data_IF_496360013880
#
_entry.id   IF_496360013880
#
_cell.length_a   1.000
_cell.length_b   1.000
_cell.length_c   1.000
_cell.angle_alpha   90.00
_cell.angle_beta   90.00
_cell.angle_gamma   90.00
#
_symmetry.space_group_name_H-M   'P 1'
#
loop_
_entity.id
_entity.type
_entity.pdbx_description
1 polymer ?
#
# COMPACT_ATOMS: atom_id res chain seq x y z
N UNK A 1 57.41 -12.44 -19.78
CA UNK A 1 56.42 -11.58 -19.33
C UNK A 1 55.63 -13.11 -18.91
N UNK A 2 54.90 -13.02 -17.64
CA UNK A 2 54.70 -14.39 -16.97
C UNK A 2 53.39 -13.91 -17.23
N UNK A 3 52.50 -14.33 -18.03
CA UNK A 3 51.40 -15.08 -18.25
C UNK A 3 50.55 -15.20 -17.42
N UNK A 4 49.83 -14.93 -16.45
CA UNK A 4 49.56 -15.31 -14.88
C UNK A 4 48.35 -16.71 -15.46
N UNK A 5 48.90 -17.08 -14.99
CA UNK A 5 47.80 -18.61 -14.99
C UNK A 5 46.18 -17.92 -14.57
N UNK A 6 45.25 -18.42 -15.36
CA UNK A 6 43.55 -17.37 -14.72
C UNK A 6 43.37 -18.50 -13.83
N UNK A 7 43.06 -17.87 -12.49
CA UNK A 7 42.28 -18.20 -11.08
C UNK A 7 41.11 -19.16 -11.99
N UNK A 8 40.82 -20.68 -10.95
CA UNK A 8 39.60 -20.97 -11.61
C UNK A 8 38.49 -20.65 -10.55
N UNK A 9 37.19 -20.62 -11.17
CA UNK A 9 36.34 -20.21 -10.29
C UNK A 9 35.65 -21.43 -10.42
N UNK A 10 35.08 -21.99 -9.09
CA UNK A 10 33.63 -22.81 -10.08
C UNK A 10 32.26 -22.07 -9.73
N UNK A 11 32.10 -20.90 -9.32
CA UNK A 11 30.92 -20.54 -9.31
C UNK A 11 30.60 -19.69 -10.38
N UNK A 12 31.74 -19.39 -12.00
CA UNK A 12 31.51 -19.00 -12.65
C UNK A 12 31.14 -20.25 -13.61
N UNK A 13 30.24 -19.80 -15.02
CA UNK A 13 29.98 -21.00 -15.88
C UNK A 13 31.15 -21.30 -16.59
N UNK A 14 30.72 -22.41 -16.93
CA UNK A 14 32.06 -23.34 -17.73
C UNK A 14 32.76 -22.85 -18.73
N UNK A 15 33.59 -22.28 -18.78
CA UNK A 15 34.53 -21.38 -20.50
C UNK A 15 34.58 -20.44 -20.05
N UNK A 16 33.37 -19.60 -19.56
CA UNK A 16 33.44 -17.90 -19.45
C UNK A 16 34.75 -17.98 -18.73
N UNK A 17 35.26 -16.52 -19.14
CA UNK A 17 36.69 -15.82 -18.74
C UNK A 17 36.28 -14.58 -18.01
N UNK A 18 36.96 -14.13 -17.48
CA UNK A 18 36.45 -12.98 -16.51
C UNK A 18 37.85 -12.19 -15.93
N UNK A 19 37.59 -10.82 -15.82
CA UNK A 19 38.51 -9.04 -15.34
C UNK A 19 38.65 -9.16 -13.82
N UNK A 20 38.75 -9.65 -13.06
CA UNK A 20 38.50 -8.53 -11.51
C UNK A 20 40.04 -7.89 -11.35
N UNK A 21 39.37 -6.43 -11.39
CA UNK A 21 40.34 -4.99 -11.21
C UNK A 21 40.41 -5.00 -9.31
N UNK A 22 41.26 -5.40 -8.68
CA UNK A 22 41.15 -4.27 -7.38
C UNK A 22 42.54 -3.84 -6.80
N UNK A 23 42.75 -2.85 -6.46
CA UNK A 23 43.60 -1.52 -5.35
C UNK A 23 45.25 -1.97 -7.15
N UNK A 24 44.35 -1.64 -7.98
CA UNK A 24 45.76 -1.81 -9.39
C UNK A 24 45.80 -2.89 -9.85
N UNK A 25 45.36 -4.19 -8.76
CA UNK A 25 46.21 -5.36 -9.89
C UNK A 25 44.36 -6.10 -10.61
N UNK A 26 45.33 -6.79 -11.15
CA UNK A 26 43.94 -7.32 -12.47
C UNK A 26 44.23 -8.96 -12.10
N UNK A 27 43.38 -9.87 -11.86
CA UNK A 27 43.13 -11.24 -11.45
C UNK A 27 42.39 -11.76 -12.62
N UNK A 28 42.55 -12.54 -13.58
CA UNK A 28 41.92 -13.30 -14.43
C UNK A 28 41.82 -14.60 -13.79
N UNK A 29 40.26 -14.49 -14.52
CA UNK A 29 39.17 -15.85 -13.83
C UNK A 29 38.95 -16.53 -14.77
N UNK A 30 38.97 -17.99 -14.41
CA UNK A 30 38.47 -18.97 -15.65
C UNK A 30 37.52 -19.71 -15.13
N UNK A 31 35.78 -20.13 -15.32
CA UNK A 31 35.01 -20.10 -14.55
C UNK A 31 35.11 -22.18 -14.89
N UNK A 32 34.68 -22.74 -14.19
CA UNK A 32 35.05 -24.39 -13.93
C UNK A 32 33.78 -24.96 -14.04
N UNK A 33 32.45 -24.24 -13.18
CA UNK A 33 31.00 -24.69 -13.61
C UNK A 33 31.21 -25.90 -12.54
N UNK A 34 31.72 -25.82 -11.10
CA UNK A 34 31.22 -26.88 -10.40
C UNK A 34 30.44 -26.27 -9.51
N UNK A 35 29.26 -26.59 -8.93
CA UNK A 35 27.82 -26.42 -8.29
C UNK A 35 28.76 -26.55 -6.41
N UNK A 36 29.24 -27.97 -6.67
CA UNK A 36 29.43 -28.52 -5.10
C UNK A 36 30.91 -27.62 -4.52
N UNK A 37 31.73 -27.18 -5.60
CA UNK A 37 32.45 -26.60 -5.02
C UNK A 37 32.51 -24.83 -4.79
N UNK A 38 31.64 -24.21 -5.44
CA UNK A 38 30.77 -23.47 -5.24
C UNK A 38 30.17 -23.17 -4.40
N UNK A 39 29.57 -23.74 -3.40
CA UNK A 39 28.45 -24.16 -2.49
C UNK A 39 29.47 -24.21 -0.83
N UNK A 40 31.24 -25.23 -1.33
CA UNK A 40 31.97 -25.05 -0.77
C UNK A 40 32.38 -23.90 -0.83
N UNK A 41 32.96 -22.75 -1.27
CA UNK A 41 33.52 -21.51 -1.51
C UNK A 41 32.56 -20.23 -1.11
N UNK A 42 31.41 -20.84 -1.48
CA UNK A 42 30.63 -19.22 -0.59
C UNK A 42 30.45 -19.65 0.67
N UNK A 43 30.26 -20.66 1.28
CA UNK A 43 30.25 -20.89 2.25
C UNK A 43 30.91 -20.33 3.72
N UNK A 44 32.15 -20.18 3.80
CA UNK A 44 33.23 -19.49 4.72
C UNK A 44 32.24 -17.59 4.69
N UNK A 45 32.08 -17.26 3.60
CA UNK A 45 31.56 -15.91 3.69
C UNK A 45 30.38 -15.55 4.30
N UNK A 46 29.76 -17.28 4.81
CA UNK A 46 28.46 -16.53 6.01
C UNK A 46 28.71 -16.60 7.17
N UNK A 47 30.04 -16.66 7.51
CA UNK A 47 30.75 -16.22 9.19
C UNK A 47 29.82 -16.75 10.33
N UNK A 48 29.65 -18.29 9.59
CA UNK A 48 29.30 -19.14 10.89
C UNK A 48 30.50 -19.70 11.60
N UNK A 49 29.77 -19.68 13.17
CA UNK A 49 30.81 -19.90 14.07
C UNK A 49 30.09 -21.33 14.37
N UNK A 50 31.31 -21.60 15.11
CA UNK A 50 31.32 -23.47 15.64
C UNK A 50 30.62 -23.68 16.80
N UNK A 51 29.48 -23.64 17.15
CA UNK A 51 28.33 -23.91 18.40
C UNK A 51 27.46 -23.19 18.83
N UNK A 52 27.39 -21.82 17.86
CA UNK A 52 25.98 -21.53 18.26
C UNK A 52 24.82 -21.60 17.27
N UNK A 53 23.69 -21.69 18.16
CA UNK A 53 22.43 -21.52 16.99
C UNK A 53 22.26 -20.11 17.05
N UNK A 54 23.52 -19.63 15.93
CA UNK A 54 23.49 -18.39 15.03
C UNK A 54 23.25 -18.27 13.82
N UNK A 55 22.92 -16.96 13.12
CA UNK A 55 22.45 -16.85 12.30
C UNK A 55 23.32 -16.30 11.74
N UNK A 56 23.77 -16.48 10.23
CA UNK A 56 25.36 -15.82 9.05
C UNK A 56 25.87 -14.60 10.22
N UNK A 57 26.98 -14.85 10.74
CA UNK A 57 27.86 -14.27 11.34
C UNK A 57 27.83 -14.20 12.64
N UNK A 58 27.00 -14.98 13.10
CA UNK A 58 26.91 -15.56 15.20
C UNK A 58 25.94 -14.54 15.47
N UNK A 59 24.76 -13.36 14.35
CA UNK A 59 23.94 -12.99 15.08
C UNK A 59 23.27 -13.82 15.32
N UNK A 60 22.18 -13.85 16.82
CA UNK A 60 20.97 -14.02 16.97
C UNK A 60 19.96 -14.35 16.69
N UNK A 61 19.33 -15.74 16.29
CA UNK A 61 18.21 -15.91 15.72
C UNK A 61 17.16 -16.52 16.50
N UNK A 62 16.16 -16.12 16.74
CA UNK A 62 14.69 -17.28 17.05
C UNK A 62 14.75 -18.38 16.57
N UNK A 63 14.65 -19.00 17.49
CA UNK A 63 14.09 -20.50 16.44
C UNK A 63 13.05 -20.48 16.08
N UNK A 64 12.79 -21.21 14.92
CA UNK A 64 11.66 -20.96 13.82
C UNK A 64 10.81 -22.52 13.79
N UNK A 65 9.98 -22.32 14.19
CA UNK A 65 8.83 -23.86 13.92
C UNK A 65 8.69 -23.55 12.57
N UNK A 66 9.43 -24.57 11.88
CA UNK A 66 9.04 -24.81 10.41
C UNK A 66 7.97 -26.00 10.13
N UNK A 67 7.24 -26.00 11.14
CA UNK A 67 6.07 -27.19 10.79
C UNK A 67 4.54 -26.28 11.02
N UNK A 68 4.62 -24.55 11.49
CA UNK A 68 3.78 -24.04 11.90
C UNK A 68 3.98 -22.69 11.65
N UNK A 69 4.64 -22.50 10.42
CA UNK A 69 5.48 -21.07 9.74
C UNK A 69 5.19 -20.87 8.32
N UNK A 70 4.98 -19.90 8.00
CA UNK A 70 5.41 -19.85 6.33
C UNK A 70 6.45 -18.63 6.09
N UNK A 71 7.07 -18.55 4.60
CA UNK A 71 7.80 -16.95 4.53
C UNK A 71 8.02 -17.04 3.09
N UNK A 72 8.13 -15.96 3.08
CA UNK A 72 7.98 -15.24 1.97
C UNK A 72 9.46 -14.66 1.74
N UNK A 73 9.69 -15.29 0.61
CA UNK A 73 11.52 -14.30 -0.36
C UNK A 73 11.65 -13.57 -1.43
N UNK A 74 11.92 -12.42 -0.90
CA UNK A 74 11.55 -11.19 -1.83
C UNK A 74 13.01 -10.90 -2.66
N UNK A 75 13.18 -10.00 -3.63
CA UNK A 75 14.08 -9.43 -4.38
C UNK A 75 15.21 -10.44 -5.05
N UNK A 76 16.58 -10.80 -4.73
CA UNK A 76 17.27 -11.48 -4.96
C UNK A 76 16.39 -13.50 -4.71
N UNK A 77 16.10 -13.02 -3.88
CA UNK A 77 15.29 -14.89 -3.97
C UNK A 77 14.28 -15.27 -4.71
N UNK A 78 13.24 -13.97 -5.14
CA UNK A 78 12.65 -14.08 -6.74
C UNK A 78 13.51 -14.65 -7.83
N UNK A 79 14.20 -13.10 -7.86
CA UNK A 79 15.08 -13.27 -9.21
C UNK A 79 16.13 -14.14 -9.69
N UNK A 80 16.58 -14.67 -8.34
CA UNK A 80 17.41 -15.96 -8.73
C UNK A 80 16.73 -17.08 -8.57
N UNK A 81 15.10 -17.03 -8.73
CA UNK A 81 14.46 -18.64 -9.13
C UNK A 81 14.06 -18.37 -10.22
N UNK A 82 13.51 -16.93 -10.45
CA UNK A 82 12.25 -16.71 -11.68
C UNK A 82 13.22 -15.83 -12.90
N UNK A 83 14.06 -15.00 -13.39
CA UNK A 83 14.73 -14.50 -14.22
C UNK A 83 15.00 -15.69 -15.29
N UNK A 84 16.19 -16.84 -14.87
CA UNK A 84 16.90 -17.44 -15.35
C UNK A 84 16.28 -19.00 -15.60
N UNK A 85 16.13 -19.20 -14.18
CA UNK A 85 15.45 -20.68 -13.80
C UNK A 85 13.80 -20.92 -14.04
N UNK A 86 13.08 -20.26 -14.08
CA UNK A 86 11.41 -19.76 -14.15
C UNK A 86 10.52 -20.68 -13.39
N UNK A 87 11.11 -20.75 -12.16
CA UNK A 87 10.78 -21.49 -11.07
C UNK A 87 10.18 -20.38 -9.56
N UNK A 88 10.03 -19.21 -9.91
CA UNK A 88 8.68 -19.00 -9.14
C UNK A 88 8.02 -19.58 -8.45
N UNK A 89 7.40 -18.85 -7.17
CA UNK A 89 6.27 -19.34 -6.71
C UNK A 89 6.95 -20.11 -5.30
N UNK A 90 6.41 -21.23 -4.97
CA UNK A 90 6.37 -22.17 -4.03
C UNK A 90 8.23 -22.72 -4.17
N UNK A 91 9.36 -22.69 -3.56
CA UNK A 91 10.41 -23.17 -3.09
C UNK A 91 10.61 -24.49 -2.76
N UNK A 92 11.58 -25.46 -4.18
CA UNK A 92 11.80 -26.61 -4.28
C UNK A 92 13.37 -26.69 -4.06
N UNK A 93 14.07 -27.02 -2.88
CA UNK A 93 15.58 -27.36 -2.85
C UNK A 93 15.80 -28.10 -4.06
N UNK A 94 15.55 -29.35 -4.29
CA UNK A 94 15.80 -30.13 -5.22
C UNK A 94 15.81 -30.01 -6.60
N UNK A 95 14.82 -29.36 -6.65
CA UNK A 95 14.43 -28.84 -8.16
C UNK A 95 15.44 -27.49 -8.38
N UNK A 96 15.58 -26.68 -7.39
CA UNK A 96 16.63 -25.63 -7.49
C UNK A 96 17.93 -25.79 -7.48
N UNK A 97 18.31 -26.94 -6.71
CA UNK A 97 19.74 -27.25 -7.09
C UNK A 97 20.28 -27.96 -8.12
N UNK A 98 19.27 -28.65 -8.58
CA UNK A 98 19.28 -29.45 -10.33
C UNK A 98 19.29 -28.03 -11.35
N UNK A 99 17.97 -27.44 -10.93
CA UNK A 99 18.50 -26.47 -12.61
C UNK A 99 19.72 -25.63 -11.89
N UNK A 100 20.20 -25.41 -10.63
CA UNK A 100 21.04 -24.65 -10.79
C UNK A 100 22.71 -25.10 -10.74
N UNK A 101 22.85 -26.66 -10.99
CA UNK A 101 23.35 -27.32 -11.47
C UNK A 101 24.07 -27.11 -13.07
N UNK A 102 22.51 -27.31 -13.71
CA UNK A 102 22.20 -27.34 -14.93
C UNK A 102 22.86 -25.52 -15.91
N UNK A 103 22.76 -24.71 -15.14
CA UNK A 103 22.77 -23.52 -15.34
C UNK A 103 24.55 -23.08 -15.07
N UNK A 104 25.06 -23.66 -14.03
CA UNK A 104 26.40 -23.92 -13.71
C UNK A 104 26.83 -24.31 -15.26
N UNK A 105 27.04 -25.80 -15.03
CA UNK A 105 27.18 -26.51 -16.70
C UNK A 105 27.68 -25.89 -17.72
N UNK A 106 26.83 -24.93 -18.38
CA UNK A 106 26.68 -24.44 -19.61
C UNK A 106 25.85 -25.05 -19.87
N UNK A 107 24.80 -25.93 -19.89
CA UNK A 107 23.59 -26.55 -20.65
C UNK A 107 22.73 -26.36 -20.97
N UNK A 108 22.02 -24.58 -21.13
CA UNK A 108 21.33 -24.05 -21.01
C UNK A 108 20.84 -23.37 -22.55
N UNK A 109 22.47 -23.06 -23.13
CA UNK A 109 22.36 -22.88 -24.33
C UNK A 109 22.04 -23.95 -25.59
N UNK A 110 22.07 -25.21 -24.93
CA UNK A 110 21.57 -26.08 -25.88
C UNK A 110 20.29 -26.60 -25.97
N UNK A 111 19.71 -26.81 -24.86
CA UNK A 111 18.66 -27.39 -24.25
C UNK A 111 17.52 -26.47 -24.45
N UNK A 112 17.66 -25.15 -25.08
CA UNK A 112 16.13 -24.55 -25.91
C UNK A 112 16.08 -24.59 -26.80
N UNK A 113 16.93 -24.94 -27.81
CA UNK A 113 16.93 -25.82 -29.06
C UNK A 113 16.83 -27.20 -29.81
N UNK A 114 16.64 -27.78 -28.83
CA UNK A 114 15.97 -29.27 -29.24
C UNK A 114 14.18 -29.48 -29.10
N UNK A 115 13.79 -29.46 -30.15
CA UNK A 115 12.53 -29.56 -30.45
C UNK A 115 12.07 -30.96 -29.66
N UNK A 116 11.25 -31.57 -29.07
CA UNK A 116 11.27 -32.49 -28.26
C UNK A 116 11.36 -33.32 -26.87
N UNK A 117 11.45 -32.51 -26.05
CA UNK A 117 11.24 -32.29 -24.38
C UNK A 117 9.94 -32.12 -23.86
N UNK A 118 9.58 -32.64 -23.36
CA UNK A 118 7.74 -32.30 -22.63
C UNK A 118 7.94 -31.32 -21.48
N UNK A 119 7.98 -30.16 -22.01
CA UNK A 119 7.46 -29.56 -20.27
C UNK A 119 6.49 -29.88 -19.50
N UNK A 120 6.80 -30.61 -18.15
CA UNK A 120 5.67 -30.80 -17.45
C UNK A 120 4.73 -29.62 -17.18
N UNK A 121 3.56 -30.31 -18.48
CA UNK A 121 2.18 -29.49 -18.56
C UNK A 121 0.92 -29.07 -17.43
N UNK A 122 1.66 -27.77 -16.87
CA UNK A 122 0.46 -27.19 -16.43
C UNK A 122 0.86 -26.04 -15.66
N UNK A 123 0.91 -25.10 -16.57
CA UNK A 123 0.13 -23.47 -16.78
C UNK A 123 -0.69 -23.18 -17.55
N UNK A 124 -2.02 -23.07 -16.34
CA UNK A 124 -3.01 -21.95 -17.22
C UNK A 124 -2.38 -20.74 -17.11
N UNK A 125 -2.47 -19.79 -18.27
CA UNK A 125 -2.93 -18.67 -18.23
C UNK A 125 -2.70 -17.94 -20.12
N UNK A 126 -3.59 -17.34 -20.67
CA UNK A 126 -3.65 -17.17 -21.91
C UNK A 126 -2.74 -15.95 -22.04
N UNK A 127 -2.14 -15.13 -22.82
CA UNK A 127 -1.25 -14.16 -23.03
C UNK A 127 -2.49 -13.07 -23.25
N UNK A 128 -2.55 -12.06 -22.50
CA UNK A 128 -3.50 -10.86 -22.92
C UNK A 128 -3.12 -10.11 -24.50
N UNK A 129 -4.63 -10.08 -25.13
CA UNK A 129 -3.96 -9.68 -26.39
C UNK A 129 -3.49 -8.22 -26.82
N UNK A 130 -2.50 -8.35 -27.28
CA UNK A 130 -1.69 -7.26 -27.64
C UNK A 130 -2.79 -6.60 -28.90
N UNK A 131 -2.95 -4.95 -28.87
CA UNK A 131 -3.63 -4.48 -29.76
C UNK A 131 -2.61 -4.16 -30.61
N UNK A 132 -2.66 -4.38 -32.10
CA UNK A 132 -2.22 -4.10 -33.08
C UNK A 132 -2.18 -3.72 -34.47
N UNK A 133 -2.71 -2.90 -34.74
CA UNK A 133 -3.93 -2.58 -36.32
C UNK A 133 -4.97 -3.48 -36.11
N UNK A 134 -5.63 -3.03 -35.48
CA UNK A 134 -7.01 -4.16 -35.76
C UNK A 134 -7.59 -4.98 -35.58
N UNK A 135 -6.45 -5.74 -35.49
CA UNK A 135 -6.71 -7.01 -35.70
C UNK A 135 -6.40 -8.32 -34.27
N UNK A 136 -7.70 -8.69 -34.15
CA UNK A 136 -7.58 -10.22 -32.78
C UNK A 136 -6.70 -11.19 -32.86
N UNK A 137 -6.20 -12.04 -32.58
CA UNK A 137 -5.16 -12.84 -32.65
C UNK A 137 -5.47 -13.83 -31.52
N UNK A 138 -5.79 -15.47 -32.28
CA UNK A 138 -6.33 -16.44 -30.99
C UNK A 138 -5.05 -17.58 -31.73
N UNK A 139 -4.77 -18.25 -30.29
CA UNK A 139 -4.04 -19.13 -31.07
C UNK A 139 -4.78 -20.62 -30.13
N UNK A 140 -5.56 -21.39 -31.17
CA UNK A 140 -6.19 -22.52 -30.56
C UNK A 140 -5.23 -23.52 -30.84
N UNK A 141 -4.98 -24.39 -29.11
CA UNK A 141 -4.24 -25.55 -29.37
C UNK A 141 -4.87 -26.57 -30.04
N UNK A 142 -3.60 -27.28 -31.29
CA UNK A 142 -3.66 -28.36 -31.83
C UNK A 142 -2.22 -28.48 -32.17
N UNK A 143 -1.78 -29.67 -32.54
CA UNK A 143 -0.60 -30.37 -32.43
C UNK A 143 0.35 -29.53 -33.14
N UNK A 144 0.19 -28.75 -34.67
CA UNK A 144 0.77 -28.39 -35.70
C UNK A 144 0.74 -26.95 -35.62
N UNK A 145 1.10 -25.92 -35.01
CA UNK A 145 1.30 -24.52 -35.70
C UNK A 145 1.04 -23.73 -36.91
N UNK A 146 -0.09 -23.37 -36.85
CA UNK A 146 -0.42 -22.42 -37.51
C UNK A 146 -1.67 -20.81 -37.27
N UNK A 147 -0.97 -20.19 -38.02
CA UNK A 147 -1.56 -19.33 -37.22
C UNK A 147 -2.89 -18.31 -38.33
N UNK A 148 -4.31 -18.70 -37.73
CA UNK A 148 -5.60 -18.34 -38.45
C UNK A 148 -5.63 -16.86 -38.77
N UNK A 149 -5.57 -16.02 -39.53
CA UNK A 149 -6.14 -14.89 -40.00
C UNK A 149 -7.87 -15.42 -40.11
N UNK A 150 -8.88 -14.26 -39.30
CA UNK A 150 -10.25 -14.64 -39.48
C UNK A 150 -10.28 -13.52 -40.56
N UNK A 151 -10.08 -13.68 -41.81
CA UNK A 151 -11.48 -12.60 -42.58
C UNK A 151 -11.95 -13.78 -43.18
N UNK A 152 -13.53 -13.53 -43.07
CA UNK A 152 -14.59 -14.12 -43.79
C UNK A 152 -14.99 -13.48 -44.70
N UNK A 153 -14.81 -14.16 -46.27
CA UNK A 153 -15.18 -13.54 -47.23
C UNK A 153 -15.29 -14.92 -48.31
N UNK A 154 -16.58 -15.40 -48.65
CA UNK A 154 -17.01 -16.60 -49.30
C UNK A 154 -16.48 -16.40 -50.93
N UNK A 155 -15.57 -16.92 -51.24
CA UNK A 155 -15.47 -17.09 -53.07
C UNK A 155 -14.79 -18.84 -52.98
N UNK A 156 -15.53 -19.05 -53.69
CA UNK A 156 -14.34 -21.02 -53.87
C UNK A 156 -13.27 -20.85 -54.64
N UNK A 157 -12.64 -22.07 -54.57
CA UNK A 157 -11.41 -22.11 -55.66
C UNK A 157 -10.37 -21.78 -55.16
N UNK A 158 -9.57 -22.32 -54.33
CA UNK A 158 -7.87 -22.03 -54.18
C UNK A 158 -7.32 -21.39 -53.96
N UNK A 159 -6.74 -21.03 -52.78
CA UNK A 159 -5.85 -19.83 -52.28
C UNK A 159 -4.39 -20.88 -51.42
N UNK A 160 -2.88 -20.48 -52.44
CA UNK A 160 -2.04 -21.00 -51.94
C UNK A 160 -1.76 -19.90 -50.43
N UNK A 161 -1.58 -19.99 -49.40
CA UNK A 161 -1.32 -19.25 -48.43
C UNK A 161 0.59 -19.21 -48.61
N UNK A 162 0.67 -17.57 -48.75
CA UNK A 162 2.01 -17.20 -48.53
C UNK A 162 2.70 -17.18 -47.25
N UNK A 163 3.08 -18.48 -47.09
CA UNK A 163 3.65 -19.46 -45.34
C UNK A 163 4.75 -17.94 -45.67
N UNK A 164 4.39 -16.85 -44.68
CA UNK A 164 5.71 -15.92 -44.60
C UNK A 164 6.50 -16.59 -42.97
N UNK A 165 7.53 -17.11 -43.00
CA UNK A 165 8.22 -17.30 -41.94
C UNK A 165 7.79 -16.76 -40.55
N UNK A 166 7.33 -16.75 -39.39
CA UNK A 166 7.28 -16.16 -38.09
C UNK A 166 8.78 -16.04 -38.28
N UNK A 167 9.35 -15.13 -38.02
CA UNK A 167 10.14 -14.63 -37.20
C UNK A 167 10.13 -14.83 -35.66
N UNK A 168 11.11 -16.45 -35.11
CA UNK A 168 10.86 -16.58 -33.49
C UNK A 168 11.69 -15.11 -33.33
N UNK A 169 11.00 -14.44 -32.90
CA UNK A 169 11.58 -13.86 -31.75
C UNK A 169 12.06 -14.87 -30.64
N UNK A 170 13.52 -15.18 -30.53
CA UNK A 170 14.23 -15.97 -29.63
C UNK A 170 13.65 -15.38 -27.98
N UNK A 171 13.47 -16.24 -27.46
CA UNK A 171 12.98 -15.84 -25.83
C UNK A 171 13.71 -15.00 -25.72
N UNK A 172 13.78 -14.04 -25.18
CA UNK A 172 14.58 -12.80 -25.26
C UNK A 172 15.89 -13.38 -23.90
N UNK A 173 17.20 -13.81 -24.58
CA UNK A 173 18.20 -14.53 -24.06
C UNK A 173 18.24 -13.31 -22.99
N UNK A 174 18.25 -14.00 -21.26
CA UNK A 174 18.70 -13.74 -20.62
C UNK A 174 20.37 -12.36 -21.27
N UNK A 175 20.93 -10.96 -20.95
CA UNK A 175 21.98 -10.49 -21.66
C UNK A 175 22.85 -11.27 -20.72
N UNK A 176 24.25 -11.68 -21.23
CA UNK A 176 25.43 -12.33 -20.93
C UNK A 176 26.07 -11.23 -19.82
N UNK A 177 25.73 -10.08 -18.78
CA UNK A 177 25.71 -9.99 -17.90
C UNK A 177 25.12 -10.23 -16.54
N UNK A 178 23.54 -10.56 -16.84
CA UNK A 178 22.92 -11.51 -16.11
C UNK A 178 22.97 -12.98 -15.51
N UNK A 179 23.70 -13.43 -16.71
CA UNK A 179 23.64 -15.34 -16.63
C UNK A 179 25.29 -14.78 -15.74
N UNK A 180 26.08 -14.09 -15.83
CA UNK A 180 27.36 -14.59 -15.61
C UNK A 180 27.62 -14.25 -13.70
N UNK A 181 26.95 -13.81 -13.22
CA UNK A 181 27.04 -13.74 -11.93
C UNK A 181 25.51 -15.06 -11.08
N UNK A 182 24.91 -15.32 -12.04
CA UNK A 182 23.45 -16.14 -11.72
C UNK A 182 23.94 -17.50 -11.14
N UNK A 183 24.96 -18.21 -11.58
CA UNK A 183 25.99 -18.90 -11.08
C UNK A 183 26.33 -19.13 -9.32
N UNK A 184 27.23 -18.03 -9.25
CA UNK A 184 27.63 -17.38 -7.98
C UNK A 184 26.34 -17.22 -6.95
N UNK A 185 25.36 -16.32 -7.50
CA UNK A 185 24.14 -15.74 -6.86
C UNK A 185 23.19 -16.88 -6.18
N UNK A 186 23.14 -18.20 -6.69
CA UNK A 186 22.22 -18.77 -6.64
C UNK A 186 23.09 -19.59 -6.01
N UNK A 187 24.08 -20.19 -5.63
CA UNK A 187 24.84 -21.70 -4.59
C UNK A 187 24.94 -20.27 -3.39
N UNK A 188 25.04 -19.00 -3.69
CA UNK A 188 24.69 -18.08 -2.09
C UNK A 188 23.71 -17.69 -1.85
N UNK A 189 22.27 -18.05 -2.40
CA UNK A 189 21.12 -17.67 -2.10
C UNK A 189 20.62 -19.01 -1.26
N UNK A 190 21.11 -20.28 -1.89
CA UNK A 190 20.97 -21.41 -1.15
C UNK A 190 21.70 -22.19 0.06
N UNK A 191 23.04 -21.41 -0.02
CA UNK A 191 23.69 -21.32 1.68
C UNK A 191 23.26 -20.54 2.43
N UNK A 192 23.00 -19.63 1.93
CA UNK A 192 22.02 -18.35 3.09
C UNK A 192 21.00 -19.38 3.62
N UNK A 193 19.96 -19.68 2.82
CA UNK A 193 18.83 -20.64 3.15
C UNK A 193 18.89 -21.43 4.02
N UNK A 194 19.64 -22.72 3.70
CA UNK A 194 19.36 -23.66 4.13
C UNK A 194 21.19 -24.03 5.50
N UNK A 195 22.13 -23.18 5.14
CA UNK A 195 22.88 -23.60 6.12
C UNK A 195 23.07 -21.95 6.80
N UNK A 196 22.54 -21.13 6.59
CA UNK A 196 22.80 -19.55 7.21
C UNK A 196 21.39 -19.71 8.51
N UNK A 197 20.15 -19.30 7.34
CA UNK A 197 18.90 -19.55 8.07
C UNK A 197 18.55 -20.48 8.79
N UNK A 198 19.26 -21.74 7.90
CA UNK A 198 18.67 -23.30 8.66
C UNK A 198 17.04 -24.02 8.47
N UNK A 199 17.01 -22.73 7.29
CA UNK A 199 15.59 -23.78 6.34
C UNK A 199 15.65 -25.26 6.15
N UNK A 200 15.48 -26.35 6.37
CA UNK A 200 15.01 -27.41 6.19
C UNK A 200 15.17 -27.60 4.42
N UNK A 201 15.55 -28.74 3.86
CA UNK A 201 15.91 -28.93 2.42
C UNK A 201 14.52 -29.25 2.04
N UNK A 202 13.87 -30.07 2.53
CA UNK A 202 12.14 -30.28 2.11
C UNK A 202 10.77 -29.49 3.00
N UNK A 203 11.60 -28.16 3.23
CA UNK A 203 10.95 -27.06 3.90
C UNK A 203 9.41 -26.61 2.75
N UNK A 204 8.10 -26.93 2.90
CA UNK A 204 7.11 -26.52 1.53
C UNK A 204 6.71 -25.43 1.21
N UNK A 205 7.12 -24.59 2.40
CA UNK A 205 5.79 -23.28 3.02
C UNK A 205 6.71 -22.14 2.69
N UNK A 206 8.21 -22.17 1.73
CA UNK A 206 8.68 -20.94 1.58
C UNK A 206 7.81 -20.59 0.27
N UNK A 207 7.77 -19.51 -0.42
CA UNK A 207 6.86 -19.16 -1.57
C UNK A 207 7.87 -17.98 -1.96
N UNK A 208 9.05 -17.90 -3.19
CA UNK A 208 9.42 -16.49 -3.79
C UNK A 208 8.68 -15.93 -4.56
N UNK A 209 8.50 -14.26 -4.64
CA UNK A 209 7.38 -13.84 -4.96
C UNK A 209 8.23 -12.21 -5.46
N UNK A 210 7.95 -11.75 -6.35
CA UNK A 210 7.91 -10.02 -6.49
C UNK A 210 6.71 -9.31 -5.88
N UNK A 211 5.10 -9.51 -6.34
CA UNK A 211 4.30 -9.07 -5.72
C UNK A 211 3.58 -10.03 -4.70
N UNK A 212 2.99 -9.29 -3.85
CA UNK A 212 1.59 -10.49 -3.01
C UNK A 212 0.54 -10.00 -3.59
N UNK A 213 -0.81 -10.23 -4.21
CA UNK A 213 -2.06 -10.66 -4.54
C UNK A 213 -2.11 -8.52 -5.74
N UNK A 214 -1.04 -9.03 -6.34
CA UNK A 214 -0.74 -7.68 -7.17
C UNK A 214 0.06 -6.68 -6.80
N UNK A 215 0.34 -6.38 -5.54
CA UNK A 215 1.12 -5.25 -4.90
C UNK A 215 2.29 -5.70 -4.89
N UNK A 216 3.11 -4.52 -4.59
CA UNK A 216 4.32 -4.12 -4.28
C UNK A 216 4.42 -4.49 -3.14
N UNK A 217 5.58 -4.93 -1.97
CA UNK A 217 5.65 -5.56 -0.96
C UNK A 217 6.77 -4.44 -0.50
N UNK A 218 5.94 -3.28 0.06
CA UNK A 218 6.42 -1.71 0.45
C UNK A 218 6.45 -1.85 1.91
N UNK A 219 7.86 -1.74 2.43
CA UNK A 219 7.91 -1.62 4.14
C UNK A 219 7.35 -0.47 4.36
N UNK A 220 7.01 0.66 3.65
CA UNK A 220 6.74 2.38 3.76
C UNK A 220 5.48 1.97 4.11
N UNK A 221 4.49 0.99 3.30
CA UNK A 221 3.51 0.45 4.31
C UNK A 221 3.22 -0.09 5.66
N UNK A 222 3.81 -1.15 6.12
CA UNK A 222 3.75 -1.08 7.33
C UNK A 222 4.44 -0.14 8.44
N UNK A 223 5.37 0.91 8.01
CA UNK A 223 5.83 1.59 8.97
C UNK A 223 4.34 2.69 9.04
N UNK A 224 3.61 3.21 8.49
CA UNK A 224 2.38 3.99 8.33
C UNK A 224 1.15 3.70 8.93
N UNK A 225 1.26 2.06 8.80
CA UNK A 225 0.18 1.28 9.77
C UNK A 225 0.60 0.87 11.27
N UNK A 226 2.14 0.59 11.69
CA UNK A 226 2.85 0.99 13.01
C UNK A 226 2.23 2.44 13.64
N UNK A 227 2.50 3.42 13.15
CA UNK A 227 2.63 4.93 13.21
C UNK A 227 0.91 5.01 13.37
N UNK A 228 0.29 4.69 11.94
CA UNK A 228 -1.49 5.25 12.46
C UNK A 228 -2.47 4.03 13.73
N UNK A 229 -1.58 3.11 14.42
CA UNK A 229 -2.21 2.06 14.83
C UNK A 229 -3.39 2.26 16.19
N UNK A 230 -3.06 3.35 16.21
CA UNK A 230 -3.83 4.38 17.57
C UNK A 230 -4.67 5.15 16.88
N UNK A 231 -4.96 5.69 15.96
CA UNK A 231 -5.97 6.61 15.33
C UNK A 231 -7.56 5.80 16.15
N UNK A 232 -7.74 4.56 15.22
CA UNK A 232 -9.19 4.17 15.77
C UNK A 232 -9.12 4.36 17.31
N UNK A 233 -8.17 3.92 18.08
CA UNK A 233 -8.56 4.32 19.89
C UNK A 233 -9.61 5.84 19.73
N UNK A 234 -8.91 6.49 19.59
CA UNK A 234 -9.80 8.27 19.60
C UNK A 234 -10.92 7.97 19.45
N UNK A 235 -11.12 7.52 18.43
CA UNK A 235 -12.65 7.13 17.42
C UNK A 235 -13.30 6.92 18.97
N UNK A 236 -12.79 5.35 19.14
CA UNK A 236 -13.78 4.43 20.46
C UNK A 236 -13.98 5.68 21.71
N UNK A 237 -12.57 5.88 22.07
CA UNK A 237 -12.71 6.62 23.48
C UNK A 237 -13.36 8.23 23.52
N UNK A 238 -13.37 8.95 22.18
CA UNK A 238 -14.52 9.94 21.91
C UNK A 238 -16.17 9.37 22.46
N UNK A 239 -16.57 8.43 21.68
CA UNK A 239 -17.37 7.75 21.67
C UNK A 239 -17.90 7.45 23.42
N UNK A 240 -16.74 6.48 24.14
CA UNK A 240 -16.40 6.59 25.94
C UNK A 240 -16.74 8.11 26.33
N UNK A 241 -16.08 8.72 26.30
CA UNK A 241 -15.98 10.13 27.00
C UNK A 241 -17.03 10.98 26.34
N UNK A 242 -17.94 10.87 25.81
CA UNK A 242 -19.29 11.33 25.25
C UNK A 242 -20.16 10.41 26.67
N UNK A 243 -20.10 9.42 27.07
CA UNK A 243 -20.99 8.46 28.02
C UNK A 243 -20.42 8.96 29.98
N UNK A 244 -19.25 9.98 29.79
CA UNK A 244 -18.76 10.58 31.38
C UNK A 244 -19.24 11.42 31.51
N UNK A 245 -20.21 12.41 30.93
CA UNK A 245 -20.63 13.76 31.34
C UNK A 245 -21.99 13.75 30.82
N UNK A 246 -23.06 13.11 31.69
CA UNK A 246 -24.22 13.14 31.71
C UNK A 246 -25.32 13.67 33.03
N UNK A 247 -24.44 14.35 34.04
CA UNK A 247 -25.38 15.01 35.29
C UNK A 247 -24.59 16.05 35.59
N UNK A 248 -23.55 16.53 35.57
CA UNK A 248 -22.99 18.30 36.13
C UNK A 248 -23.77 19.04 35.14
N UNK A 249 -23.54 19.07 34.00
CA UNK A 249 -23.30 19.94 33.23
C UNK A 249 -25.05 20.51 32.97
N UNK A 250 -26.21 19.41 32.46
CA UNK A 250 -27.25 18.98 32.97
C UNK A 250 -27.45 19.99 34.23
N UNK A 251 -27.34 19.80 35.43
CA UNK A 251 -27.63 20.56 36.45
C UNK A 251 -27.38 21.98 36.76
N UNK A 252 -26.20 22.15 36.27
CA UNK A 252 -26.15 23.62 36.41
C UNK A 252 -26.61 24.58 35.11
N UNK A 253 -26.56 23.77 33.73
CA UNK A 253 -28.21 24.72 32.57
C UNK A 253 -29.34 24.80 33.43
N UNK A 254 -30.00 23.74 34.31
CA UNK A 254 -31.51 24.06 34.44
C UNK A 254 -31.78 24.85 35.36
N UNK A 255 -30.45 25.36 36.28
CA UNK A 255 -30.27 26.41 37.75
C UNK A 255 -30.40 27.43 36.62
N UNK A 256 -29.38 27.83 35.75
CA UNK A 256 -29.10 29.13 35.28
C UNK A 256 -30.44 29.35 34.31
N UNK A 257 -31.15 28.62 33.69
CA UNK A 257 -32.35 28.62 32.92
C UNK A 257 -33.15 29.10 33.93
N UNK A 258 -33.44 29.12 35.05
CA UNK A 258 -34.65 28.87 35.71
C UNK A 258 -34.01 30.90 36.71
N UNK A 259 -32.76 31.15 36.46
CA UNK A 259 -32.78 32.39 36.96
C UNK A 259 -32.51 33.40 36.21
N UNK A 260 -32.26 33.64 35.07
CA UNK A 260 -32.59 34.15 33.58
C UNK A 260 -33.71 34.28 33.45
N UNK A 261 -34.76 33.60 33.62
CA UNK A 261 -36.67 33.69 33.53
C UNK A 261 -36.72 34.52 34.81
N UNK A 262 -36.57 34.15 36.14
CA UNK A 262 -36.57 35.42 37.09
C UNK A 262 -36.74 36.35 36.69
N UNK A 263 -35.07 36.79 35.96
CA UNK A 263 -34.58 37.82 36.16
C UNK A 263 -35.50 38.98 35.32
N UNK A 264 -35.64 37.95 34.00
CA UNK A 264 -36.90 38.86 32.94
C UNK A 264 -37.99 39.12 33.64
N UNK A 265 -38.48 38.62 34.43
CA UNK A 265 -39.79 38.38 34.95
C UNK A 265 -39.94 40.02 36.00
N UNK A 266 -38.57 39.96 37.00
CA UNK A 266 -39.02 41.30 37.36
C UNK A 266 -38.46 42.56 37.00
N UNK A 267 -38.23 42.44 35.83
CA UNK A 267 -38.30 43.27 35.29
C UNK A 267 -38.87 43.76 34.27
N UNK A 268 -39.33 43.08 33.93
CA UNK A 268 -40.84 43.04 33.74
C UNK A 268 -41.68 44.08 34.14
N UNK A 269 -41.57 43.44 35.03
CA UNK A 269 -42.45 43.38 36.51
C UNK A 269 -42.44 45.54 36.87
N UNK A 270 -41.34 45.58 37.04
CA UNK A 270 -40.93 47.00 36.84
C UNK A 270 -40.92 47.86 36.17
N UNK A 271 -40.66 47.55 34.97
CA UNK A 271 -41.43 48.14 33.58
C UNK A 271 -42.89 48.53 33.60
N UNK A 272 -43.81 47.38 34.02
CA UNK A 272 -45.11 47.30 34.45
C UNK A 272 -45.48 48.47 35.31
N UNK A 273 -44.88 48.17 36.53
CA UNK A 273 -45.40 49.03 37.92
C UNK A 273 -45.00 50.82 37.04
N UNK A 274 -43.58 51.02 36.43
CA UNK A 274 -43.85 51.83 36.16
C UNK A 274 -44.14 52.68 35.41
N UNK A 275 -44.84 51.77 34.22
CA UNK A 275 -46.02 52.61 33.02
C UNK A 275 -47.12 52.54 33.93
N UNK A 276 -47.44 51.99 34.99
CA UNK A 276 -48.66 52.01 35.66
C UNK A 276 -48.53 53.39 36.37
N UNK A 277 -47.24 53.60 37.09
CA UNK A 277 -47.29 54.85 37.80
C UNK A 277 -47.10 56.12 36.84
N UNK A 278 -46.46 55.85 35.78
CA UNK A 278 -46.51 56.73 34.91
C UNK A 278 -48.23 57.38 34.17
N UNK A 279 -49.01 56.16 34.11
CA UNK A 279 -50.16 56.66 33.80
C UNK A 279 -51.22 56.93 34.75
N UNK A 280 -51.17 56.61 36.31
CA UNK A 280 -51.75 57.49 37.34
C UNK A 280 -51.35 58.97 37.46
N UNK A 281 -49.74 59.20 37.18
CA UNK A 281 -49.67 59.98 37.85
C UNK A 281 -50.38 61.76 36.08
N UNK A 282 -50.33 61.03 34.99
CA UNK A 282 -50.70 61.51 33.96
C UNK A 282 -52.38 61.73 33.99
N UNK A 283 -52.74 60.61 34.52
CA UNK A 283 -54.64 60.74 34.75
C UNK A 283 -54.48 61.79 36.30
N UNK A 284 -53.92 62.06 36.99
CA UNK A 284 -53.82 63.49 38.24
C UNK A 284 -53.57 64.22 37.09
N UNK A 285 -52.80 64.60 36.55
CA UNK A 285 -52.57 65.68 35.59
C UNK A 285 -53.69 66.33 34.87
N UNK A 286 -54.61 65.03 34.02
CA UNK A 286 -55.82 65.44 33.16
C UNK A 286 -57.16 65.71 34.13
N UNK A 287 -56.84 65.47 35.38
CA UNK A 287 -57.90 65.57 36.04
C UNK A 287 -57.69 66.98 36.70
N UNK A 288 -56.65 67.38 37.58
CA UNK A 288 -56.21 68.80 37.51
C UNK A 288 -56.56 69.66 36.27
N UNK A 289 -56.41 69.42 35.02
CA UNK A 289 -56.62 69.92 33.95
C UNK A 289 -57.68 70.36 33.80
N UNK A 290 -58.71 69.31 33.75
CA UNK A 290 -59.95 69.75 33.45
C UNK A 290 -60.62 70.29 34.57
N UNK A 291 -60.23 70.33 36.07
CA UNK A 291 -60.83 71.14 37.02
C UNK A 291 -60.25 72.63 36.91
N UNK A 292 -59.28 72.27 36.63
CA UNK A 292 -58.88 74.30 36.27
C UNK A 292 -59.37 74.54 34.87
N UNK A 293 -60.02 73.88 33.88
CA UNK A 293 -60.78 74.43 33.06
C UNK A 293 -61.81 75.08 33.26
N UNK A 294 -62.58 73.83 34.04
CA UNK A 294 -63.84 74.26 34.85
C UNK A 294 -63.78 75.19 35.71
N UNK A 295 -63.12 75.53 36.34
CA UNK A 295 -62.88 77.11 37.11
C UNK A 295 -62.73 78.47 36.37
N UNK A 296 -61.89 78.32 35.19
CA UNK A 296 -62.11 79.42 34.34
C UNK A 296 -63.08 79.27 33.70
N UNK A 297 -64.01 78.36 33.14
CA UNK A 297 -65.58 78.61 32.89
C UNK A 297 -65.97 79.12 34.02
N UNK A 298 -66.04 78.92 34.91
CA UNK A 298 -66.88 79.50 36.44
C UNK A 298 -66.26 81.28 36.47
N UNK A 299 -65.33 81.27 36.20
CA UNK A 299 -64.74 82.85 36.59
C UNK A 299 -65.38 83.40 35.12
N UNK A 300 -65.18 82.90 34.14
CA UNK A 300 -65.82 84.00 32.90
C UNK A 300 -67.02 84.32 33.10
N UNK A 301 -67.91 83.00 33.48
CA UNK A 301 -69.46 83.54 33.71
C UNK A 301 -69.34 84.47 34.62
N UNK A 302 -68.84 84.48 35.64
CA UNK A 302 -69.35 85.71 36.51
C UNK A 302 -68.66 86.85 36.59
N UNK A 303 -67.64 86.58 35.60
CA UNK A 303 -67.59 88.32 34.85
C UNK A 303 -68.58 88.71 33.97
N UNK A 304 -68.75 87.71 32.85
CA UNK A 304 -70.08 88.04 32.07
C UNK A 304 -71.58 88.43 32.86
N UNK A 305 -71.64 87.96 34.33
CA UNK A 305 -72.61 88.31 35.29
C UNK A 305 -72.31 89.79 35.66
N UNK A 306 -71.35 90.22 36.03
CA UNK A 306 -70.32 91.38 36.66
C UNK A 306 -71.17 92.25 35.34
N UNK A 307 -70.47 92.50 34.08
CA UNK A 307 -70.59 93.29 33.10
C UNK A 307 -72.12 93.72 32.95
N UNK A 308 -72.90 92.68 32.80
CA UNK A 308 -74.64 93.05 32.76
C UNK A 308 -75.08 93.69 34.26
N UNK A 309 -74.46 93.73 35.31
CA UNK A 309 -74.77 94.89 36.50
C UNK A 309 -74.68 95.98 36.40
N UNK A 310 -73.79 96.58 35.75
CA UNK A 310 -72.89 97.87 35.43
C UNK A 310 -74.09 98.73 33.88
N UNK A 311 -74.89 98.16 33.60
CA UNK A 311 -75.45 98.91 32.21
C UNK A 311 -76.80 98.83 32.78
N UNK A 312 -77.65 98.62 34.44
CA UNK A 312 -78.29 99.03 34.55
C UNK A 312 -78.06 100.39 36.29
N UNK A 313 -77.74 101.18 35.67
CA UNK A 313 -78.01 102.60 36.55
C UNK A 313 -77.52 103.97 35.55
#
# INVERSE_FOLDING_TARGET
>A
MMEATPLADPCLPVGLSDVVRRDGRAVHLRGQGDWARCQGAVRPFLGLHNGTMGSPRGVYQAPIDYSNSEFYGFSEFFYCTEDVLRMGGPYDSAKYSKAATLLILELIMIRYSRPGFPLPLKMPFCALPKKSKGKYWFCERQENYFCHSLQVSLVPVGLCCHATPCQHTSPHQPPLSLSRYQCFKSAWMFQVLHSGFRFPKDYPSLKTAQLVYDKEVQWTLGAILFKTRFLPLRDLQAESFKQGHSNWLRSSFVYNHYLFFACILVVLLAILLYILRLRRIHQREQRQAEALDLLWFLSDQYTSCKSHKQEVH
#
